data_IF_600064443305
#
_entry.id   IF_600064443305
#
_cell.length_a   1.000
_cell.length_b   1.000
_cell.length_c   1.000
_cell.angle_alpha   90.00
_cell.angle_beta   90.00
_cell.angle_gamma   90.00
#
_symmetry.space_group_name_H-M   'P 1'
#
loop_
_entity.id
_entity.type
_entity.pdbx_description
1 polymer ?
#
# COMPACT_ATOMS: atom_id res chain seq x y z
N UNK A 1 0.15 -20.20 -9.27
CA UNK A 1 0.58 -18.40 -8.88
C UNK A 1 1.40 -18.71 -7.30
N UNK A 2 2.55 -18.07 -7.32
CA UNK A 2 3.22 -18.40 -6.36
C UNK A 2 3.86 -16.74 -6.12
N UNK A 3 4.00 -16.73 -4.63
CA UNK A 3 4.69 -15.64 -4.42
C UNK A 3 5.77 -16.12 -2.86
N UNK A 4 6.99 -15.25 -2.92
CA UNK A 4 7.61 -15.16 -2.19
C UNK A 4 7.96 -13.84 -0.73
N UNK A 5 7.55 -14.28 0.44
CA UNK A 5 7.18 -13.50 1.31
C UNK A 5 9.02 -13.47 1.97
N UNK A 6 9.18 -12.12 2.40
CA UNK A 6 10.24 -11.88 3.20
C UNK A 6 10.13 -11.76 4.26
N UNK A 7 10.30 -13.09 5.31
CA UNK A 7 10.31 -13.03 6.87
C UNK A 7 11.28 -12.54 7.26
N UNK A 8 12.21 -11.59 6.94
CA UNK A 8 13.00 -11.42 8.08
C UNK A 8 12.82 -9.98 8.55
N UNK A 9 11.96 -9.13 8.73
CA UNK A 9 10.94 -7.81 9.34
C UNK A 9 11.05 -7.57 10.34
N UNK A 10 11.08 -6.74 11.19
CA UNK A 10 11.13 -6.37 13.15
C UNK A 10 9.60 -7.26 13.55
N UNK A 11 8.57 -6.52 12.47
CA UNK A 11 6.83 -7.28 13.26
C UNK A 11 6.50 -8.57 12.71
N UNK A 12 7.59 -9.38 12.01
CA UNK A 12 7.53 -10.98 11.73
C UNK A 12 8.83 -11.54 13.13
N UNK A 13 9.06 -11.01 13.78
CA UNK A 13 9.94 -11.54 14.41
C UNK A 13 9.60 -12.00 15.76
N UNK A 14 9.78 -13.14 16.88
CA UNK A 14 10.62 -14.31 16.30
C UNK A 14 9.85 -15.50 15.40
N UNK A 15 10.50 -15.53 14.24
CA UNK A 15 10.27 -16.66 13.30
C UNK A 15 9.28 -18.34 13.68
N UNK A 16 8.42 -18.08 15.09
CA UNK A 16 7.91 -19.49 14.97
C UNK A 16 6.56 -18.57 14.46
N UNK A 17 6.22 -20.36 14.20
CA UNK A 17 4.58 -20.93 14.06
C UNK A 17 4.50 -19.56 12.54
N UNK A 18 5.30 -20.21 11.22
CA UNK A 18 5.31 -18.93 10.04
C UNK A 18 3.41 -19.17 9.77
N UNK A 19 3.17 -20.17 9.70
CA UNK A 19 1.55 -19.64 8.91
C UNK A 19 0.78 -18.59 9.96
N UNK A 20 0.78 -18.49 11.21
CA UNK A 20 0.31 -17.64 12.34
C UNK A 20 0.83 -16.05 12.08
N UNK A 21 2.02 -16.50 11.83
CA UNK A 21 2.92 -14.96 11.44
C UNK A 21 2.08 -14.52 9.95
N UNK A 22 2.37 -15.22 9.00
CA UNK A 22 2.02 -14.79 7.67
C UNK A 22 0.20 -14.91 7.45
N UNK A 23 -0.68 -15.44 8.37
CA UNK A 23 -1.76 -15.12 8.78
C UNK A 23 -2.11 -13.81 9.42
N UNK A 24 -1.89 -13.47 10.37
CA UNK A 24 -1.98 -12.45 11.67
C UNK A 24 -1.04 -11.01 11.41
N UNK A 25 0.44 -11.37 10.97
CA UNK A 25 1.24 -10.31 11.33
C UNK A 25 1.81 -9.87 9.61
N UNK A 26 1.46 -9.88 8.57
CA UNK A 26 2.25 -9.85 7.62
C UNK A 26 1.25 -8.46 6.73
N UNK A 27 1.77 -8.06 6.03
CA UNK A 27 1.31 -7.41 5.13
C UNK A 27 1.79 -7.13 3.76
N UNK A 28 0.93 -6.80 2.70
CA UNK A 28 1.68 -6.89 1.47
C UNK A 28 3.03 -6.27 1.11
N UNK A 29 3.79 -5.38 1.59
CA UNK A 29 4.90 -4.79 1.89
C UNK A 29 5.91 -6.43 2.16
N UNK A 30 5.08 -7.22 2.74
CA UNK A 30 6.09 -8.64 2.71
C UNK A 30 6.53 -9.26 1.58
N UNK A 31 5.66 -9.12 0.57
CA UNK A 31 6.01 -9.71 -0.66
C UNK A 31 6.89 -9.48 -0.99
N UNK A 32 8.07 -10.40 -2.02
CA UNK A 32 8.97 -10.05 -2.73
C UNK A 32 9.05 -10.01 -3.96
N UNK A 33 8.56 -11.33 -4.32
CA UNK A 33 8.59 -11.65 -5.72
C UNK A 33 7.27 -12.51 -5.98
N UNK A 34 6.60 -12.17 -6.99
CA UNK A 34 5.29 -12.97 -7.80
C UNK A 34 5.53 -13.97 -8.86
N UNK A 35 5.21 -14.63 -8.93
CA UNK A 35 4.87 -15.35 -10.36
C UNK A 35 3.71 -16.49 -10.48
N UNK A 36 3.54 -15.67 -11.78
CA UNK A 36 2.23 -16.13 -12.07
C UNK A 36 1.80 -16.52 -13.61
N UNK A 37 1.47 -17.93 -13.28
CA UNK A 37 1.23 -18.57 -14.92
C UNK A 37 2.57 -18.65 -15.22
N UNK A 38 4.11 -19.36 -14.41
CA UNK A 38 5.29 -19.51 -14.56
C UNK A 38 5.89 -18.27 -15.14
N UNK A 39 5.38 -16.95 -15.37
CA UNK A 39 6.32 -15.85 -15.56
C UNK A 39 6.21 -14.97 -13.75
N UNK A 40 7.38 -14.28 -14.09
CA UNK A 40 7.56 -13.47 -12.92
C UNK A 40 7.51 -12.08 -13.55
N UNK A 41 6.33 -11.75 -12.55
CA UNK A 41 5.75 -10.20 -12.54
C UNK A 41 6.61 -9.19 -11.87
N UNK A 42 7.20 -9.64 -10.85
CA UNK A 42 7.35 -8.99 -9.90
C UNK A 42 8.68 -9.53 -9.10
N UNK A 43 9.67 -8.37 -8.99
CA UNK A 43 10.94 -9.81 -7.87
C UNK A 43 11.87 -8.16 -7.17
N UNK A 44 12.34 -8.73 -5.77
CA UNK A 44 12.64 -7.46 -5.17
C UNK A 44 11.84 -6.10 -5.15
N UNK A 45 10.46 -6.32 -4.82
CA UNK A 45 9.62 -5.93 -5.02
C UNK A 45 9.56 -4.62 -6.08
N UNK A 46 10.22 -4.78 -7.42
CA UNK A 46 9.87 -4.11 -8.14
C UNK A 46 9.64 -5.18 -9.46
N UNK A 47 8.07 -4.16 -9.70
CA UNK A 47 6.69 -5.05 -10.43
C UNK A 47 7.28 -4.53 -12.23
N UNK A 48 7.34 -5.75 -13.01
CA UNK A 48 7.98 -5.70 -13.98
C UNK A 48 6.43 -5.55 -15.33
N UNK A 49 5.65 -5.17 -14.91
CA UNK A 49 4.79 -5.30 -15.69
C UNK A 49 3.62 -3.65 -15.74
N UNK A 50 4.12 -2.91 -15.38
CA UNK A 50 3.59 -1.53 -15.24
C UNK A 50 4.33 -0.47 -14.42
N UNK A 51 4.13 0.41 -15.22
CA UNK A 51 5.18 1.68 -15.19
C UNK A 51 3.77 2.61 -13.62
N UNK A 52 4.37 2.27 -12.49
CA UNK A 52 4.05 2.58 -11.28
C UNK A 52 3.65 3.95 -10.96
N UNK A 53 4.29 5.07 -11.73
CA UNK A 53 4.89 6.22 -11.40
C UNK A 53 3.40 7.37 -12.55
N UNK A 54 3.31 6.37 -13.78
CA UNK A 54 2.65 6.32 -14.77
C UNK A 54 1.25 6.25 -14.29
N UNK A 55 0.95 4.86 -13.64
CA UNK A 55 -0.64 4.36 -12.89
C UNK A 55 -0.81 5.45 -11.84
N UNK A 56 -0.10 5.74 -10.67
CA UNK A 56 -0.08 6.70 -9.64
C UNK A 56 -0.49 8.25 -10.34
N UNK A 57 -0.16 8.66 -11.34
CA UNK A 57 -0.59 10.27 -12.15
C UNK A 57 -1.94 10.05 -12.22
N UNK A 58 -1.73 8.62 -13.46
CA UNK A 58 -3.43 8.38 -14.00
C UNK A 58 -4.71 8.44 -12.98
N UNK A 59 -4.46 7.92 -11.49
CA UNK A 59 -5.18 7.51 -10.15
C UNK A 59 -5.37 9.16 -10.04
N UNK A 60 -4.42 9.76 -9.72
CA UNK A 60 -4.76 11.46 -8.89
C UNK A 60 -5.80 12.11 -10.31
N UNK A 61 -5.55 12.04 -11.44
CA UNK A 61 -5.86 12.54 -12.51
C UNK A 61 -7.49 12.09 -12.24
N UNK A 62 -7.83 11.17 -12.27
CA UNK A 62 -9.36 10.65 -11.76
C UNK A 62 -9.81 10.79 -11.17
N UNK A 63 -8.81 11.15 -9.95
CA UNK A 63 -9.79 11.49 -8.41
C UNK A 63 -10.06 12.86 -8.28
N UNK A 64 -8.84 13.82 -9.10
CA UNK A 64 -9.39 15.12 -9.48
C UNK A 64 -10.59 15.58 -10.20
N UNK A 65 -10.50 14.33 -11.05
CA UNK A 65 -11.99 14.74 -12.36
C UNK A 65 -12.68 14.43 -11.05
N UNK A 66 -13.25 13.40 -9.98
CA UNK A 66 -14.36 13.17 -9.47
C UNK A 66 -14.65 13.68 -8.45
N UNK A 67 -13.24 14.56 -8.02
CA UNK A 67 -13.90 15.76 -6.84
C UNK A 67 -14.74 17.19 -7.77
N UNK A 68 -14.10 17.50 -8.84
CA UNK A 68 -14.36 18.58 -9.53
C UNK A 68 -16.12 17.89 -10.59
N UNK A 69 -16.40 16.99 -10.60
CA UNK A 69 -18.09 16.21 -11.16
C UNK A 69 -18.53 16.75 -9.92
N UNK A 70 -18.27 16.53 -8.71
CA UNK A 70 -18.95 16.56 -7.80
C UNK A 70 -19.04 17.85 -6.59
N UNK A 71 -18.56 18.31 -6.96
CA UNK A 71 -18.24 19.88 -6.60
C UNK A 71 -17.56 19.68 -4.78
N UNK A 72 -16.77 18.32 -4.46
CA UNK A 72 -16.84 18.13 -3.23
C UNK A 72 -14.75 18.81 -3.01
N UNK A 73 -14.74 19.79 -3.23
CA UNK A 73 -13.22 20.56 -2.61
C UNK A 73 -13.36 20.69 -1.14
N UNK A 74 -14.47 21.23 -1.00
CA UNK A 74 -14.61 21.99 0.70
C UNK A 74 -14.18 20.53 1.57
N UNK A 75 -14.21 19.49 0.70
CA UNK A 75 -13.96 18.44 1.95
C UNK A 75 -12.60 17.77 1.93
N UNK A 76 -11.94 18.31 0.51
CA UNK A 76 -10.02 18.08 0.75
C UNK A 76 -9.12 19.33 1.57
N UNK A 77 -9.94 19.75 2.42
CA UNK A 77 -9.17 20.90 2.61
C UNK A 77 -9.09 20.16 4.28
N UNK A 78 -7.47 20.65 5.28
CA UNK A 78 -7.35 20.65 6.72
C UNK A 78 -8.32 21.09 7.26
N UNK A 79 -9.12 20.53 8.31
CA UNK A 79 -10.61 21.52 8.84
C UNK A 79 -9.80 22.34 9.89
N UNK A 80 -10.60 23.60 10.32
CA UNK A 80 -9.94 23.90 11.52
C UNK A 80 -9.98 23.65 12.89
N UNK A 81 -8.53 23.62 13.04
CA UNK A 81 -8.34 22.80 14.87
C UNK A 81 -8.12 21.36 14.45
N UNK A 82 -8.12 21.12 13.09
CA UNK A 82 -6.74 19.99 13.15
C UNK A 82 -5.57 19.66 13.62
N UNK A 83 -4.85 20.41 14.05
CA UNK A 83 -3.39 20.91 14.31
C UNK A 83 -3.84 22.29 15.60
N UNK A 84 -3.13 21.49 16.87
CA UNK A 84 -3.09 22.30 18.01
C UNK A 84 -3.97 22.77 18.99
N UNK A 85 -5.51 22.06 18.50
CA UNK A 85 -6.32 21.86 19.66
C UNK A 85 -6.40 20.91 20.34
N UNK A 86 -5.45 20.29 21.06
CA UNK A 86 -5.40 19.11 21.81
C UNK A 86 -6.57 19.85 23.33
N UNK A 87 -7.35 18.47 23.62
CA UNK A 87 -8.47 18.82 24.53
C UNK A 87 -7.77 18.74 25.83
N UNK A 88 -6.56 18.65 26.08
CA UNK A 88 -5.59 18.50 27.67
C UNK A 88 -4.34 19.96 27.21
N UNK A 89 -4.08 20.42 28.24
CA UNK A 89 -3.36 21.12 28.14
C UNK A 89 -1.90 20.32 28.35
#
# INVERSE_FOLDING_TARGET
DIILVNMNKPHLTPRFMIPYRLVCEAYGQDVDTVIVDGKIIMRERIVKTIDEESVLKQAQRVAEEVVEQNSLEKYLEIPKGFWGCSKYP
#
